data_IF_425825626744
#
_entry.id   IF_425825626744
#
_cell.length_a   1.000
_cell.length_b   1.000
_cell.length_c   1.000
_cell.angle_alpha   90.00
_cell.angle_beta   90.00
_cell.angle_gamma   90.00
#
_symmetry.space_group_name_H-M   'P 1'
#
loop_
_entity.id
_entity.type
_entity.pdbx_description
1 polymer ?
#
# COMPACT_ATOMS: atom_id res chain seq x y z
N UNK A 1 -7.13 10.85 40.23
CA UNK A 1 -6.32 9.57 39.54
C UNK A 1 -5.44 9.88 38.28
N UNK A 2 -4.25 9.70 38.40
CA UNK A 2 -3.66 10.15 36.53
C UNK A 2 -3.61 8.48 36.10
N UNK A 3 -4.89 8.13 35.19
CA UNK A 3 -4.25 6.30 34.73
C UNK A 3 -2.81 5.99 34.56
N UNK A 4 -2.26 5.19 35.12
CA UNK A 4 -1.45 4.57 35.21
C UNK A 4 -1.20 4.30 33.52
N UNK A 5 0.10 4.76 32.80
CA UNK A 5 0.45 4.64 31.31
C UNK A 5 0.78 3.46 32.07
N UNK A 6 -0.13 2.62 30.54
CA UNK A 6 0.52 1.25 29.97
C UNK A 6 1.85 1.12 29.75
N UNK A 7 2.92 0.94 30.09
CA UNK A 7 4.47 0.36 29.49
C UNK A 7 4.55 -1.11 29.01
N UNK A 8 5.80 -0.60 27.54
CA UNK A 8 5.49 -1.87 27.13
C UNK A 8 6.96 -1.84 26.65
N UNK A 9 7.74 -2.75 26.63
CA UNK A 9 9.36 -3.20 26.52
C UNK A 9 9.50 -3.93 25.82
N UNK A 10 9.61 -3.24 24.61
CA UNK A 10 10.25 -4.83 23.16
C UNK A 10 11.68 -5.07 23.87
N UNK A 11 12.35 -6.30 23.71
CA UNK A 11 13.38 -6.21 24.50
C UNK A 11 14.28 -7.60 23.40
N UNK A 12 15.63 -6.81 23.60
CA UNK A 12 16.77 -7.64 22.68
C UNK A 12 16.20 -8.35 21.11
N UNK A 13 15.79 -6.72 20.50
CA UNK A 13 15.31 -6.79 18.88
C UNK A 13 16.83 -6.57 18.07
N UNK A 14 17.10 -7.01 17.39
CA UNK A 14 18.08 -5.99 15.81
C UNK A 14 16.95 -4.72 15.99
N UNK A 15 16.99 -3.67 15.80
CA UNK A 15 16.59 -2.57 15.71
C UNK A 15 17.03 -1.96 14.49
N UNK A 16 16.72 -1.93 13.24
CA UNK A 16 16.52 -1.49 12.09
C UNK A 16 15.82 -0.10 11.67
N UNK A 17 16.52 0.77 11.74
CA UNK A 17 15.67 2.02 11.32
C UNK A 17 16.22 3.12 10.54
N UNK A 18 15.75 2.92 9.22
CA UNK A 18 16.45 3.59 7.97
C UNK A 18 16.28 5.53 8.55
N UNK A 19 15.54 5.85 8.72
CA UNK A 19 15.20 6.92 8.50
C UNK A 19 16.27 7.62 9.34
N UNK A 20 17.13 6.86 10.45
CA UNK A 20 18.23 7.49 11.48
C UNK A 20 19.48 6.58 11.03
N UNK A 21 19.49 5.51 10.23
CA UNK A 21 20.79 5.37 9.23
C UNK A 21 21.14 4.09 10.99
N UNK A 22 20.16 3.72 11.53
CA UNK A 22 20.52 2.24 12.69
C UNK A 22 19.99 0.99 12.48
N UNK A 23 21.31 0.57 13.14
CA UNK A 23 21.44 -1.25 12.53
C UNK A 23 22.18 -1.56 14.02
N UNK A 24 21.16 -2.12 15.14
CA UNK A 24 21.95 -2.46 16.23
C UNK A 24 21.01 -3.34 16.96
N UNK A 25 21.48 -4.15 17.63
CA UNK A 25 20.36 -4.94 19.46
C UNK A 25 20.31 -4.02 20.44
N UNK A 26 18.96 -4.23 20.68
CA UNK A 26 18.66 -2.71 21.57
C UNK A 26 17.20 -3.39 22.03
N UNK A 27 16.78 -2.67 22.78
CA UNK A 27 15.25 -2.28 23.41
C UNK A 27 14.37 -1.37 23.45
N UNK A 28 13.34 -0.92 23.05
CA UNK A 28 12.66 -0.04 23.09
C UNK A 28 11.61 -0.04 24.35
N UNK A 29 11.69 1.23 24.84
CA UNK A 29 10.33 1.34 25.91
C UNK A 29 9.18 2.32 25.15
N UNK A 30 8.02 2.22 25.50
CA UNK A 30 7.05 2.78 25.23
C UNK A 30 6.51 3.04 26.04
N UNK A 31 5.66 4.68 26.28
CA UNK A 31 4.70 4.73 27.46
C UNK A 31 3.37 5.11 26.72
N UNK A 32 2.05 4.97 26.61
CA UNK A 32 0.99 5.63 26.05
C UNK A 32 1.60 5.42 24.78
N UNK A 33 1.08 6.30 23.87
CA UNK A 33 1.32 6.02 21.60
C UNK A 33 2.57 6.22 21.64
N UNK A 34 3.33 6.52 22.55
CA UNK A 34 5.00 6.82 21.98
C UNK A 34 6.17 5.93 22.96
N UNK A 35 7.28 6.40 22.04
CA UNK A 35 8.42 5.72 22.30
C UNK A 35 9.11 6.88 23.37
N UNK A 36 9.33 6.17 24.39
CA UNK A 36 9.90 6.59 25.59
C UNK A 36 11.15 7.10 25.31
N UNK A 37 11.67 5.54 24.78
CA UNK A 37 13.17 5.42 25.37
C UNK A 37 13.55 4.50 23.90
N UNK A 38 15.10 4.38 23.27
CA UNK A 38 15.48 2.92 22.76
C UNK A 38 16.79 3.31 23.07
N UNK A 39 17.39 2.08 23.73
CA UNK A 39 19.04 1.80 23.85
C UNK A 39 19.14 0.60 24.49
N UNK A 40 20.34 0.32 24.03
CA UNK A 40 20.80 -1.29 24.11
C UNK A 40 20.18 -1.84 26.14
N UNK A 41 20.39 -1.14 27.05
CA UNK A 41 20.39 -1.19 28.37
C UNK A 41 19.11 -0.60 29.00
N UNK A 42 18.22 -0.48 28.34
CA UNK A 42 16.63 -0.48 28.79
C UNK A 42 16.32 -1.69 29.87
N UNK A 43 15.65 -1.27 31.41
CA UNK A 43 15.26 -2.13 32.05
C UNK A 43 13.98 -1.02 32.61
N UNK A 44 12.89 -1.64 32.70
CA UNK A 44 11.53 -0.85 33.36
C UNK A 44 10.94 -2.09 34.34
N UNK A 45 10.92 -2.46 35.43
CA UNK A 45 10.01 -3.09 35.99
C UNK A 45 8.88 -3.72 35.66
N UNK A 46 7.99 -2.39 35.79
CA UNK A 46 6.26 -2.40 35.28
C UNK A 46 5.72 -2.62 34.01
N UNK A 47 6.64 -2.27 33.29
CA UNK A 47 6.46 -2.53 31.93
C UNK A 47 6.19 -3.91 31.42
N UNK A 48 5.05 -4.88 30.57
CA UNK A 48 4.76 -5.26 30.15
C UNK A 48 5.96 -5.94 28.90
N UNK A 49 6.13 -7.38 29.02
CA UNK A 49 7.92 -7.35 27.98
C UNK A 49 7.03 -8.21 26.64
N UNK A 50 7.85 -8.10 25.65
CA UNK A 50 7.95 -8.64 24.95
C UNK A 50 8.98 -9.18 24.20
N UNK A 51 9.65 -10.54 24.40
CA UNK A 51 10.36 -11.03 24.43
C UNK A 51 11.05 -11.24 22.66
N UNK A 52 12.20 -10.51 21.56
CA UNK A 52 12.13 -10.12 20.72
C UNK A 52 13.86 -10.70 20.11
N UNK A 53 14.29 -11.35 21.16
CA UNK A 53 15.73 -11.76 20.91
C UNK A 53 15.46 -12.93 19.35
N UNK A 54 16.30 -12.14 18.28
CA UNK A 54 16.49 -12.82 16.67
C UNK A 54 14.79 -12.72 15.63
N UNK A 55 14.50 -11.35 16.55
CA UNK A 55 13.82 -10.38 15.59
C UNK A 55 14.07 -9.27 15.12
N UNK A 56 13.83 -9.04 13.97
CA UNK A 56 14.32 -7.53 13.65
C UNK A 56 12.89 -6.61 13.79
N UNK A 57 13.14 -5.47 15.01
CA UNK A 57 12.44 -3.92 15.03
C UNK A 57 13.04 -3.41 13.77
N UNK A 58 11.70 -2.65 12.83
CA UNK A 58 11.26 -2.28 11.77
C UNK A 58 10.46 -0.92 12.13
N UNK A 59 10.19 0.22 11.41
CA UNK A 59 9.47 1.30 11.64
C UNK A 59 8.00 0.27 11.15
N UNK A 60 6.80 0.20 11.28
CA UNK A 60 5.53 -0.32 11.25
C UNK A 60 5.75 0.64 9.64
N UNK A 61 4.71 -0.55 8.67
CA UNK A 61 4.74 -0.31 7.46
C UNK A 61 3.42 0.51 7.19
N UNK A 62 3.80 1.85 5.41
CA UNK A 62 3.12 2.54 5.56
C UNK A 62 2.23 1.79 3.81
N UNK A 63 1.29 1.58 3.91
CA UNK A 63 0.51 1.04 2.76
C UNK A 63 -0.12 2.33 2.23
N UNK A 64 0.00 3.06 0.91
CA UNK A 64 -0.47 4.40 0.10
C UNK A 64 -1.59 3.63 -0.42
N UNK A 65 -1.90 2.68 -0.62
CA UNK A 65 -3.17 1.93 -1.23
C UNK A 65 -3.96 0.67 -1.09
N UNK A 66 -4.87 1.38 -0.29
CA UNK A 66 -5.77 0.14 0.06
C UNK A 66 -7.03 0.17 -0.29
N UNK A 67 -8.06 -0.77 -0.25
CA UNK A 67 -9.49 -0.77 -0.47
C UNK A 67 -10.37 -1.02 0.80
N UNK A 68 -10.32 -0.57 1.85
CA UNK A 68 -11.38 -0.69 3.21
C UNK A 68 -12.89 -1.03 2.76
N UNK A 69 -13.06 -0.95 1.65
CA UNK A 69 -14.54 -0.92 1.38
C UNK A 69 -15.71 -0.46 1.59
N UNK A 70 -15.54 -0.02 2.88
CA UNK A 70 -16.17 0.50 3.69
C UNK A 70 -16.46 2.44 3.61
N UNK A 71 -17.40 3.10 3.36
CA UNK A 71 -19.05 2.36 3.49
C UNK A 71 -19.39 1.71 2.34
N UNK A 72 -20.44 0.88 2.03
CA UNK A 72 -21.25 0.34 1.38
C UNK A 72 -21.34 -1.18 0.54
N UNK A 73 -19.73 -2.04 0.85
CA UNK A 73 -19.53 -3.10 0.70
C UNK A 73 -18.53 -3.92 1.78
N UNK A 74 -19.38 -3.72 2.91
CA UNK A 74 -18.75 -4.33 3.82
C UNK A 74 -19.09 -5.59 3.50
N UNK A 75 -19.65 -6.34 3.13
CA UNK A 75 -19.30 -7.55 3.23
C UNK A 75 -18.35 -8.24 1.99
N UNK A 76 -17.39 -7.11 1.61
CA UNK A 76 -15.95 -7.63 0.76
C UNK A 76 -15.08 -7.44 2.41
N UNK A 77 -15.20 -6.89 2.40
CA UNK A 77 -14.06 -5.87 3.51
C UNK A 77 -14.63 -4.56 4.32
N UNK A 78 -14.66 -4.46 5.88
CA UNK A 78 -14.61 -3.39 6.60
C UNK A 78 -13.56 -2.73 7.01
N UNK A 79 -13.64 -1.55 7.84
CA UNK A 79 -12.33 -0.89 8.29
C UNK A 79 -11.40 -1.90 9.50
N UNK A 80 -12.62 -2.68 10.62
CA UNK A 80 -12.40 -3.16 11.65
C UNK A 80 -11.33 -4.49 10.83
N UNK A 81 -11.94 -4.89 9.90
CA UNK A 81 -11.03 -6.16 9.33
C UNK A 81 -10.22 -6.04 8.33
N UNK A 82 -10.11 -4.61 7.56
CA UNK A 82 -9.24 -4.49 6.83
C UNK A 82 -7.91 -4.33 7.73
N UNK A 83 -8.56 -3.51 9.35
CA UNK A 83 -7.07 -2.91 9.83
C UNK A 83 -6.40 -4.21 11.14
N UNK A 84 -7.01 -5.38 10.98
CA UNK A 84 -6.45 -6.73 11.31
C UNK A 84 -5.86 -7.36 10.32
N UNK A 85 -6.31 -7.16 9.11
CA UNK A 85 -5.03 -7.63 7.90
C UNK A 85 -3.73 -6.86 7.83
N UNK A 86 -4.20 -5.64 8.30
CA UNK A 86 -2.76 -4.97 7.94
C UNK A 86 -2.05 -5.30 9.18
N UNK A 87 -2.57 -4.88 10.56
CA UNK A 87 -1.68 -5.29 11.65
C UNK A 87 -1.29 -6.75 11.23
N UNK A 88 -1.67 -7.30 10.82
CA UNK A 88 -1.21 -9.11 10.58
C UNK A 88 -0.07 -9.03 9.63
N UNK A 89 -0.15 -7.65 8.85
CA UNK A 89 1.45 -7.58 7.88
C UNK A 89 1.88 -6.14 8.04
N UNK A 90 2.07 -6.27 9.17
CA UNK A 90 3.02 -5.51 9.95
C UNK A 90 2.58 -3.86 9.49
N UNK A 91 1.57 -3.58 9.18
CA UNK A 91 0.99 -2.47 8.76
C UNK A 91 0.20 -1.58 9.49
N UNK A 92 0.81 -0.75 10.31
CA UNK A 92 0.59 0.78 10.89
C UNK A 92 -0.07 1.41 10.84
N UNK A 93 -0.14 2.35 9.01
CA UNK A 93 -0.68 3.55 8.70
C UNK A 93 -0.79 3.00 7.19
N UNK A 94 -2.23 2.98 6.79
CA UNK A 94 -2.82 2.64 5.61
C UNK A 94 -3.53 4.25 4.62
N UNK A 95 -3.26 4.11 3.80
CA UNK A 95 -4.28 5.19 3.11
C UNK A 95 -5.37 4.53 1.88
N UNK A 96 -6.43 4.90 2.58
CA UNK A 96 -7.72 3.88 1.99
C UNK A 96 -8.15 4.82 0.85
N UNK A 97 -8.58 4.25 -0.22
CA UNK A 97 -9.18 4.49 -1.48
C UNK A 97 -10.34 4.90 -1.89
N UNK A 98 -11.10 5.96 -2.61
CA UNK A 98 -12.79 6.50 -2.60
C UNK A 98 -13.76 6.07 -3.09
N UNK A 99 -13.30 4.80 -3.98
CA UNK A 99 -13.98 3.87 -4.67
C UNK A 99 -15.17 3.39 -3.61
N UNK A 100 -15.89 3.53 -2.73
CA UNK A 100 -16.78 2.86 -1.56
C UNK A 100 -18.04 3.05 -2.46
N UNK A 101 -19.21 3.14 -1.49
CA UNK A 101 -20.42 3.75 -1.62
C UNK A 101 -21.46 3.92 -0.83
N UNK A 102 -21.85 5.19 -0.37
CA UNK A 102 -21.71 6.21 -1.60
C UNK A 102 -19.44 6.36 -1.45
N UNK A 103 -19.17 7.01 -3.23
CA UNK A 103 -17.80 7.23 -3.07
C UNK A 103 -17.42 8.46 -1.93
N UNK A 104 -16.51 8.39 -1.44
CA UNK A 104 -15.78 9.41 -0.70
C UNK A 104 -15.52 10.54 -1.67
N UNK A 105 -16.19 11.57 -1.31
CA UNK A 105 -16.49 12.90 -2.41
C UNK A 105 -17.10 13.80 -1.92
N UNK A 106 -17.72 13.63 -0.31
CA UNK A 106 -17.97 14.32 0.33
C UNK A 106 -17.52 14.54 1.98
N UNK A 107 -17.21 15.70 2.68
CA UNK A 107 -16.75 15.92 4.10
C UNK A 107 -17.63 14.54 4.66
N UNK A 108 -18.90 14.54 4.64
CA UNK A 108 -19.55 13.37 5.77
C UNK A 108 -18.75 11.81 5.62
N UNK A 109 -18.48 11.39 4.28
CA UNK A 109 -17.89 10.34 3.74
C UNK A 109 -16.47 10.19 4.57
N UNK A 110 -15.73 11.17 4.38
CA UNK A 110 -14.66 11.49 5.31
C UNK A 110 -14.43 11.28 6.30
N UNK A 111 -15.73 11.92 7.39
CA UNK A 111 -15.74 11.56 8.90
C UNK A 111 -16.26 10.27 8.87
N UNK A 112 -17.12 9.99 8.47
CA UNK A 112 -17.67 8.37 8.46
C UNK A 112 -16.53 7.38 8.83
N UNK A 113 -15.50 7.36 7.48
CA UNK A 113 -14.48 6.62 7.81
C UNK A 113 -13.27 7.07 9.27
N UNK A 114 -13.43 7.96 9.31
CA UNK A 114 -11.99 8.90 10.22
C UNK A 114 -12.69 8.35 11.53
N UNK A 115 -14.09 8.54 11.93
CA UNK A 115 -14.80 8.02 13.54
C UNK A 115 -14.75 7.04 13.48
N UNK A 116 -15.11 5.75 12.20
CA UNK A 116 -14.75 4.23 12.54
C UNK A 116 -13.75 3.85 13.04
N UNK A 117 -12.66 4.59 12.11
CA UNK A 117 -11.11 3.96 12.50
C UNK A 117 -10.41 4.49 13.94
N UNK A 118 -11.00 5.16 14.75
CA UNK A 118 -10.90 6.02 15.79
C UNK A 118 -10.08 4.56 16.89
N UNK A 119 -10.88 3.03 17.29
CA UNK A 119 -10.45 2.13 17.41
C UNK A 119 -10.01 1.10 16.59
N UNK A 120 -9.94 1.10 15.69
CA UNK A 120 -9.23 0.09 14.58
C UNK A 120 -7.74 -0.40 14.89
N UNK A 121 -6.92 -1.49 14.16
CA UNK A 121 -5.64 -1.66 14.82
C UNK A 121 -4.35 -1.22 13.84
N UNK A 122 -5.14 -0.23 12.82
CA UNK A 122 -4.21 1.25 12.02
C UNK A 122 -4.83 1.93 12.10
N UNK A 123 -3.70 3.16 12.21
CA UNK A 123 -4.40 4.72 11.84
C UNK A 123 -4.57 4.56 10.32
N UNK A 124 -5.98 5.18 10.00
CA UNK A 124 -6.54 5.25 8.45
C UNK A 124 -6.34 6.68 8.24
N UNK A 125 -5.80 6.72 7.23
CA UNK A 125 -5.92 8.03 6.32
C UNK A 125 -7.12 7.71 4.93
N UNK A 126 -7.31 8.82 4.58
CA UNK A 126 -8.73 9.03 3.32
C UNK A 126 -7.70 9.91 2.52
N UNK A 127 -7.97 9.10 1.29
CA UNK A 127 -8.13 9.63 -0.52
C UNK A 127 -9.33 9.83 -0.39
N UNK A 128 -9.90 11.02 -0.81
CA UNK A 128 -11.25 11.33 -0.85
C UNK A 128 -10.88 11.42 -2.68
N UNK A 129 -12.50 11.27 -3.38
CA UNK A 129 -12.13 11.42 -4.26
C UNK A 129 -12.26 12.94 -5.22
N UNK A 130 -11.55 12.85 -6.16
CA UNK A 130 -11.19 14.28 -7.05
C UNK A 130 -12.65 14.56 -7.71
N UNK A 131 -13.33 13.67 -8.08
CA UNK A 131 -14.15 14.17 -9.31
C UNK A 131 -15.75 13.53 -8.71
N UNK A 132 -16.91 14.38 -8.71
CA UNK A 132 -17.65 13.69 -7.74
C UNK A 132 -18.48 12.20 -8.22
N UNK A 133 -18.97 11.49 -7.37
CA UNK A 133 -19.22 10.41 -7.76
C UNK A 133 -18.43 9.28 -7.96
N UNK A 134 -16.76 9.93 -8.36
CA UNK A 134 -15.82 9.17 -9.39
C UNK A 134 -16.24 8.68 -10.68
N UNK A 135 -16.93 10.34 -11.26
CA UNK A 135 -17.40 9.97 -12.27
C UNK A 135 -16.35 10.61 -13.93
N UNK A 136 -14.99 11.51 -13.27
CA UNK A 136 -14.15 12.13 -14.20
C UNK A 136 -14.44 13.29 -14.37
N UNK A 137 -15.65 14.02 -14.65
CA UNK A 137 -16.27 15.13 -14.98
C UNK A 137 -16.09 16.40 -14.07
N UNK A 138 -16.47 16.51 -13.11
CA UNK A 138 -16.69 17.73 -11.84
C UNK A 138 -16.32 17.19 -10.91
N UNK A 139 -15.49 17.93 -10.65
CA UNK A 139 -14.34 18.54 -9.48
C UNK A 139 -15.30 18.58 -7.92
N UNK A 140 -14.76 17.72 -7.07
CA UNK A 140 -15.20 17.97 -5.70
C UNK A 140 -14.77 19.09 -4.90
N UNK A 141 -15.50 19.56 -3.79
CA UNK A 141 -14.89 20.36 -3.21
C UNK A 141 -13.85 20.24 -2.45
N UNK A 142 -12.77 20.26 -2.76
CA UNK A 142 -11.31 19.67 -2.39
C UNK A 142 -11.20 20.29 -1.06
N UNK A 143 -11.27 21.82 -1.13
CA UNK A 143 -10.42 22.26 0.25
C UNK A 143 -12.05 21.87 1.79
N UNK A 144 -13.67 21.46 1.17
CA UNK A 144 -13.91 20.57 2.52
C UNK A 144 -13.90 19.67 2.39
N UNK A 145 -13.24 18.73 1.70
CA UNK A 145 -12.94 17.28 1.60
C UNK A 145 -11.32 17.29 2.78
N UNK A 146 -10.28 18.44 2.15
CA UNK A 146 -9.54 18.48 3.14
C UNK A 146 -9.73 18.84 4.79
N UNK A 147 -10.78 19.61 4.57
CA UNK A 147 -11.03 20.38 6.06
C UNK A 147 -11.47 19.32 7.10
N UNK A 148 -12.23 18.33 6.30
CA UNK A 148 -13.10 17.20 6.98
C UNK A 148 -11.48 16.01 7.45
N UNK A 149 -10.54 16.09 6.89
CA UNK A 149 -9.90 15.28 7.29
C UNK A 149 -8.88 13.98 6.32
N UNK A 150 -9.44 14.73 4.68
CA UNK A 150 -8.50 14.09 3.90
C UNK A 150 -7.37 14.10 3.07
N UNK A 151 -5.84 13.28 3.50
CA UNK A 151 -4.98 13.92 3.08
C UNK A 151 -4.29 13.12 1.53
N UNK A 152 -5.37 12.97 0.95
CA UNK A 152 -5.07 12.64 -0.54
C UNK A 152 -6.07 12.88 -1.46
N UNK A 153 -6.22 12.63 -2.69
CA UNK A 153 -7.46 12.57 -3.86
C UNK A 153 -6.66 11.55 -4.36
N UNK A 154 -7.53 11.20 -5.10
CA UNK A 154 -7.96 10.37 -6.15
C UNK A 154 -8.97 9.58 -6.53
N UNK A 155 -9.44 9.10 -8.11
CA UNK A 155 -10.38 9.08 -8.74
C UNK A 155 -9.76 7.10 -8.86
N UNK A 156 -9.35 6.45 -8.14
CA UNK A 156 -8.81 5.43 -8.10
C UNK A 156 -10.18 4.34 -8.41
N UNK A 157 -9.46 3.32 -9.87
CA UNK A 157 -10.04 2.49 -10.69
C UNK A 157 -10.94 3.13 -11.76
N UNK A 158 -11.28 4.39 -11.82
CA UNK A 158 -11.88 5.32 -12.62
C UNK A 158 -11.35 6.51 -12.93
N UNK A 159 -10.47 6.74 -13.64
CA UNK A 159 -9.51 7.85 -13.71
C UNK A 159 -9.96 9.08 -14.50
N UNK A 160 -9.83 10.10 -14.04
CA UNK A 160 -10.51 11.72 -14.52
C UNK A 160 -10.16 11.36 -16.17
N UNK A 161 -11.53 11.62 -16.89
CA UNK A 161 -11.56 11.73 -18.02
C UNK A 161 -10.33 12.72 -19.10
N UNK A 162 -11.79 14.35 -18.08
CA UNK A 162 -11.16 15.39 -18.60
C UNK A 162 -10.32 15.94 -17.98
N UNK A 163 -9.09 15.92 -18.98
CA UNK A 163 -7.84 16.22 -18.74
C UNK A 163 -7.94 18.13 -17.75
N UNK A 164 -8.91 18.85 -17.92
CA UNK A 164 -8.94 20.43 -17.54
C UNK A 164 -9.13 19.68 -16.11
N UNK A 165 -10.03 19.17 -15.79
CA UNK A 165 -10.81 18.67 -14.34
C UNK A 165 -9.43 18.11 -13.65
N UNK A 166 -8.73 17.17 -13.79
CA UNK A 166 -7.46 16.29 -13.51
C UNK A 166 -6.07 17.88 -13.33
N UNK A 167 -5.77 18.75 -14.15
CA UNK A 167 -5.28 19.75 -14.18
C UNK A 167 -5.44 20.61 -13.14
N UNK A 168 -6.87 21.15 -12.81
CA UNK A 168 -7.17 21.84 -11.86
C UNK A 168 -6.51 21.08 -10.64
N UNK A 169 -7.14 19.74 -10.28
CA UNK A 169 -7.04 18.63 -8.85
C UNK A 169 -5.50 19.25 -8.32
N UNK A 170 -4.87 18.77 -9.95
CA UNK A 170 -3.55 18.69 -9.98
C UNK A 170 -2.67 20.20 -9.37
N UNK A 171 -3.15 21.16 -9.38
CA UNK A 171 -3.35 22.47 -9.06
C UNK A 171 -3.40 23.02 -7.76
N UNK A 172 -4.64 22.57 -7.12
CA UNK A 172 -5.06 22.72 -6.10
C UNK A 172 -4.82 21.92 -5.01
N UNK A 173 -4.67 20.22 -5.12
CA UNK A 173 -3.93 19.73 -3.75
C UNK A 173 -2.64 19.90 -3.26
N UNK A 174 -1.93 20.60 -3.98
CA UNK A 174 -0.79 21.34 -2.69
C UNK A 174 -0.98 22.08 -1.91
N UNK A 175 -1.66 23.18 -2.56
CA UNK A 175 -2.02 24.34 -1.53
C UNK A 175 -2.75 23.97 -0.42
N UNK A 176 -3.74 22.77 -0.09
CA UNK A 176 -3.96 22.59 0.35
C UNK A 176 -3.26 20.75 1.30
N UNK A 177 -1.90 20.84 0.94
CA UNK A 177 -0.68 19.88 1.53
C UNK A 177 -1.37 18.50 0.83
N UNK A 178 -2.39 18.07 -0.10
CA UNK A 178 -3.03 17.02 -0.37
C UNK A 178 -2.01 16.72 -1.94
N UNK A 179 -1.88 15.13 -1.33
CA UNK A 179 -1.26 14.56 -3.10
C UNK A 179 -2.36 14.17 -3.57
N UNK A 180 -2.17 14.06 -4.94
CA UNK A 180 -2.98 13.06 -6.10
C UNK A 180 -2.15 12.12 -6.88
N UNK A 181 -3.20 10.87 -6.21
CA UNK A 181 -2.49 9.72 -6.11
C UNK A 181 -3.42 9.30 -7.84
N UNK A 182 -2.43 8.88 -8.84
CA UNK A 182 -3.41 8.82 -10.08
C UNK A 182 -3.33 7.32 -10.42
N UNK A 183 -4.40 6.55 -10.12
CA UNK A 183 -4.69 5.56 -11.31
C UNK A 183 -4.20 5.77 -12.54
N UNK A 184 -3.46 5.42 -13.32
CA UNK A 184 -3.30 5.59 -15.01
C UNK A 184 -3.74 4.42 -15.98
N UNK A 185 -4.89 5.07 -16.02
CA UNK A 185 -5.70 3.95 -17.46
C UNK A 185 -6.05 4.53 -18.12
N UNK A 186 -5.78 4.39 -19.51
CA UNK A 186 -7.09 4.74 -20.67
C UNK A 186 -8.47 3.76 -20.71
N UNK A 187 -9.09 4.22 -20.76
CA UNK A 187 -10.64 3.54 -20.33
C UNK A 187 -11.07 3.29 -21.90
N UNK A 188 -10.80 4.43 -22.93
CA UNK A 188 -11.00 3.85 -24.14
C UNK A 188 -10.53 2.44 -25.15
N UNK A 189 -8.99 2.44 -24.06
CA UNK A 189 -8.42 1.06 -24.59
C UNK A 189 -8.50 -0.06 -23.33
N UNK A 190 -8.81 0.36 -22.59
CA UNK A 190 -9.29 -0.92 -21.00
C UNK A 190 -10.68 -1.27 -21.55
N UNK A 191 -11.11 -2.12 -22.82
CA UNK A 191 -12.33 -2.56 -22.55
C UNK A 191 -12.95 -4.18 -22.59
N UNK A 192 -13.39 -4.38 -21.86
CA UNK A 192 -14.30 -5.51 -21.36
C UNK A 192 -12.64 -6.53 -21.75
N UNK A 193 -11.50 -6.84 -20.86
CA UNK A 193 -10.57 -7.61 -20.70
C UNK A 193 -10.43 -8.60 -19.47
N UNK A 194 -9.61 -9.67 -19.52
CA UNK A 194 -9.43 -10.36 -18.37
C UNK A 194 -8.09 -10.29 -17.82
N UNK A 195 -7.27 -10.44 -18.96
CA UNK A 195 -5.81 -10.07 -18.27
C UNK A 195 -4.83 -9.27 -19.57
N UNK A 196 -4.03 -9.46 -19.23
CA UNK A 196 -3.28 -8.28 -19.76
C UNK A 196 -2.65 -9.08 -21.41
N UNK A 197 -3.18 -8.30 -22.45
CA UNK A 197 -2.73 -8.17 -24.32
C UNK A 197 -1.29 -8.97 -24.12
N UNK A 198 -1.28 -9.76 -24.82
CA UNK A 198 0.22 -10.55 -25.38
C UNK A 198 0.19 -12.13 -25.95
N UNK A 199 1.30 -12.75 -25.59
CA UNK A 199 1.39 -14.07 -25.87
C UNK A 199 0.54 -15.19 -24.69
N UNK A 200 0.40 -14.70 -23.75
CA UNK A 200 -0.66 -15.67 -23.08
C UNK A 200 -2.21 -15.55 -23.14
N UNK A 201 -2.70 -14.58 -23.57
CA UNK A 201 -3.87 -14.25 -23.60
C UNK A 201 -4.70 -14.55 -25.04
N UNK A 202 -3.28 -14.58 -26.30
CA UNK A 202 -3.58 -15.00 -27.94
C UNK A 202 -4.09 -16.68 -27.19
N UNK A 203 -2.54 -17.19 -26.42
CA UNK A 203 -2.78 -18.77 -26.23
C UNK A 203 -3.99 -19.14 -25.57
N UNK A 204 -4.26 -18.36 -24.78
CA UNK A 204 -5.72 -18.83 -24.24
C UNK A 204 -6.92 -18.32 -24.78
N UNK A 205 -6.72 -17.71 -25.48
CA UNK A 205 -8.05 -16.95 -26.73
C UNK A 205 -9.04 -16.27 -25.61
N UNK A 206 -8.17 -15.55 -25.04
CA UNK A 206 -8.45 -14.66 -23.88
C UNK A 206 -8.73 -13.15 -24.31
N UNK A 207 -9.95 -12.16 -24.02
CA UNK A 207 -9.82 -10.78 -24.34
C UNK A 207 -8.60 -10.13 -23.42
N UNK A 208 -7.75 -9.69 -23.91
CA UNK A 208 -6.43 -8.68 -22.87
C UNK A 208 -6.83 -7.18 -23.03
N UNK A 209 -5.68 -7.06 -22.19
CA UNK A 209 -5.54 -5.12 -22.33
C UNK A 209 -4.65 -4.96 -22.34
N UNK A 210 -4.53 -4.13 -23.83
CA UNK A 210 -3.14 -3.68 -24.18
C UNK A 210 -2.19 -2.56 -23.24
N UNK A 211 -0.90 -3.17 -22.99
CA UNK A 211 -0.35 -2.26 -22.34
C UNK A 211 -0.27 -1.21 -22.35
N UNK A 212 -0.72 -0.25 -23.49
CA UNK A 212 -0.51 1.15 -23.65
C UNK A 212 -1.99 1.80 -22.81
N UNK A 213 -2.59 1.12 -22.11
CA UNK A 213 -4.16 1.88 -21.34
C UNK A 213 -3.32 1.95 -20.84
N UNK A 214 -2.44 1.69 -19.68
CA UNK A 214 -1.46 2.07 -18.75
C UNK A 214 -0.74 3.33 -18.95
N UNK A 215 0.03 2.98 -19.98
CA UNK A 215 1.41 4.17 -20.74
C UNK A 215 0.66 5.15 -21.00
N UNK A 216 -0.04 5.29 -21.77
CA UNK A 216 -1.18 6.69 -21.99
C UNK A 216 -1.81 7.39 -20.78
N UNK A 217 -2.28 6.75 -19.89
CA UNK A 217 -2.54 7.25 -18.49
C UNK A 217 -1.38 8.19 -17.82
N UNK A 218 -0.07 7.22 -17.65
CA UNK A 218 0.90 7.86 -17.17
C UNK A 218 1.45 8.80 -17.87
N UNK A 219 1.46 8.49 -19.18
CA UNK A 219 2.45 9.92 -19.82
C UNK A 219 1.65 11.56 -19.68
N UNK A 220 0.13 11.16 -19.61
CA UNK A 220 -0.32 12.11 -19.50
C UNK A 220 -0.04 13.04 -18.11
N UNK A 221 -0.67 11.81 -16.91
CA UNK A 221 -0.19 12.90 -15.56
C UNK A 221 1.05 13.17 -15.77
N UNK A 222 2.41 12.59 -15.88
CA UNK A 222 3.59 13.19 -16.30
C UNK A 222 3.61 14.63 -17.53
N UNK A 223 2.81 14.63 -18.27
CA UNK A 223 2.98 15.65 -18.77
C UNK A 223 1.88 16.89 -18.16
N UNK A 224 0.68 16.71 -17.53
CA UNK A 224 -0.16 17.36 -16.81
C UNK A 224 1.06 18.52 -15.57
N UNK A 225 1.70 16.94 -14.54
CA UNK A 225 2.41 17.65 -13.61
C UNK A 225 3.41 18.31 -14.11
N UNK A 226 4.37 18.45 -15.20
CA UNK A 226 5.75 19.47 -15.73
C UNK A 226 5.31 20.19 -16.22
N UNK A 227 3.96 20.23 -16.76
CA UNK A 227 3.82 21.49 -17.79
C UNK A 227 3.23 22.51 -16.34
N UNK A 228 2.99 22.05 -15.16
CA UNK A 228 2.38 23.16 -14.21
C UNK A 228 3.47 23.27 -12.92
N UNK A 229 4.59 22.32 -13.05
CA UNK A 229 5.35 22.48 -11.88
C UNK A 229 4.47 21.91 -10.45
N UNK A 230 3.94 20.90 -10.40
CA UNK A 230 3.01 20.21 -9.72
C UNK A 230 3.34 18.70 -9.20
N UNK A 231 3.04 18.50 -8.12
CA UNK A 231 3.46 17.07 -7.76
C UNK A 231 2.57 16.56 -8.52
N UNK A 232 3.00 14.95 -8.74
CA UNK A 232 1.98 13.38 -9.21
C UNK A 232 2.48 12.57 -8.51
N UNK A 233 1.48 11.43 -8.15
CA UNK A 233 2.00 9.81 -7.25
C UNK A 233 1.30 9.06 -8.58
N UNK A 234 2.14 8.04 -9.46
CA UNK A 234 1.76 7.11 -9.65
C UNK A 234 1.59 5.70 -9.46
N UNK A 235 -0.05 5.15 -9.45
CA UNK A 235 -0.20 4.37 -8.37
C UNK A 235 0.30 2.94 -9.39
N UNK A 236 0.20 2.22 -8.40
CA UNK A 236 0.37 0.89 -8.98
C UNK A 236 1.00 0.13 -10.07
N UNK A 237 2.77 0.76 -10.56
CA UNK A 237 2.69 0.87 -12.06
C UNK A 237 3.23 -0.84 -12.20
N UNK A 238 3.00 -1.39 -13.34
CA UNK A 238 3.01 -2.22 -13.94
C UNK A 238 3.74 -2.32 -15.17
N UNK A 239 3.70 -1.79 -16.09
CA UNK A 239 4.51 -1.63 -17.60
C UNK A 239 5.81 -1.67 -17.82
N UNK A 240 6.74 -2.19 -17.86
CA UNK A 240 8.06 -1.50 -18.76
C UNK A 240 8.14 0.43 -19.09
N UNK A 241 6.93 0.23 -20.29
CA UNK A 241 6.59 1.75 -20.45
C UNK A 241 6.33 2.72 -19.51
N UNK A 242 5.45 2.44 -18.39
CA UNK A 242 5.74 3.55 -17.43
C UNK A 242 6.59 3.82 -17.11
N UNK A 243 6.98 2.83 -16.65
CA UNK A 243 8.67 2.73 -15.70
C UNK A 243 9.55 4.00 -16.09
N UNK A 244 9.95 3.44 -17.61
CA UNK A 244 10.62 4.57 -18.46
C UNK A 244 10.34 5.93 -18.77
N UNK A 245 8.77 6.04 -18.57
CA UNK A 245 8.66 7.59 -18.75
C UNK A 245 8.58 7.81 -17.50
N UNK A 246 8.24 7.45 -16.49
CA UNK A 246 8.55 8.20 -15.06
C UNK A 246 10.00 8.42 -14.47
N UNK A 247 11.17 7.14 -15.18
CA UNK A 247 12.45 7.59 -14.94
C UNK A 247 13.25 8.86 -15.54
N UNK A 248 12.28 8.86 -16.89
CA UNK A 248 12.85 9.86 -17.56
C UNK A 248 11.98 11.57 -17.13
N UNK A 249 11.18 11.49 -16.79
CA UNK A 249 10.91 12.48 -16.47
C UNK A 249 11.31 12.94 -14.32
N UNK A 250 11.68 12.20 -13.92
CA UNK A 250 12.51 12.14 -12.94
C UNK A 250 13.94 12.79 -13.41
N UNK A 251 14.70 12.04 -14.29
CA UNK A 251 15.81 13.06 -14.99
C UNK A 251 15.74 14.78 -15.27
N UNK A 252 14.05 14.65 -16.00
CA UNK A 252 14.01 16.12 -16.07
C UNK A 252 13.45 17.02 -14.78
N UNK A 253 13.72 16.36 -13.52
CA UNK A 253 13.01 17.01 -12.24
C UNK A 253 11.70 17.30 -12.32
N UNK A 254 10.74 16.55 -13.12
CA UNK A 254 9.54 16.66 -12.93
C UNK A 254 9.12 15.89 -11.35
N UNK A 255 8.11 16.84 -10.59
CA UNK A 255 7.84 16.17 -9.49
C UNK A 255 6.67 14.86 -9.17
N UNK A 256 7.32 13.97 -9.99
CA UNK A 256 6.64 12.44 -10.12
C UNK A 256 6.79 11.57 -8.67
N UNK A 257 6.27 10.76 -8.50
CA UNK A 257 6.48 9.89 -7.66
C UNK A 257 6.01 8.92 -8.10
N UNK A 258 6.14 7.33 -7.76
CA UNK A 258 5.74 6.12 -7.93
C UNK A 258 5.75 5.00 -7.25
N UNK A 259 4.26 4.40 -7.28
CA UNK A 259 4.49 3.04 -6.48
C UNK A 259 4.23 1.61 -7.13
N UNK A 260 4.28 0.51 -6.72
CA UNK A 260 4.33 -0.56 -7.42
C UNK A 260 3.85 -1.95 -6.32
N UNK A 261 3.17 -2.63 -6.71
CA UNK A 261 2.76 -3.94 -5.78
C UNK A 261 3.77 -5.17 -5.69
N UNK A 262 3.71 -5.39 -4.48
CA UNK A 262 4.30 -7.13 -4.32
C UNK A 262 4.23 -8.33 -5.69
N UNK A 263 2.68 -8.28 -5.55
CA UNK A 263 2.31 -9.22 -7.05
C UNK A 263 2.94 -9.24 -8.41
N UNK A 264 3.45 -7.84 -8.70
CA UNK A 264 4.15 -7.33 -9.89
C UNK A 264 5.38 -7.65 -10.45
N UNK A 265 6.03 -7.94 -8.63
CA UNK A 265 7.42 -8.47 -8.75
C UNK A 265 7.73 -10.00 -8.85
N UNK A 266 6.97 -10.34 -8.17
CA UNK A 266 6.88 -12.10 -7.73
C UNK A 266 6.16 -12.70 -9.60
N UNK A 267 5.04 -12.32 -9.71
CA UNK A 267 4.07 -12.90 -10.79
C UNK A 267 3.75 -12.24 -11.89
N UNK A 268 3.51 -13.12 -13.02
CA UNK A 268 3.37 -12.99 -14.42
C UNK A 268 1.87 -13.34 -14.78
N UNK A 269 1.50 -13.09 -16.40
CA UNK A 269 0.40 -13.51 -17.18
C UNK A 269 0.19 -14.78 -16.76
N UNK A 270 1.16 -15.67 -17.09
CA UNK A 270 1.12 -16.94 -16.78
C UNK A 270 0.31 -17.91 -16.19
N UNK A 271 0.67 -16.59 -14.89
CA UNK A 271 -0.07 -17.02 -13.15
C UNK A 271 -2.33 -17.62 -13.62
N UNK A 272 -2.46 -16.53 -14.73
CA UNK A 272 -3.76 -16.82 -15.62
C UNK A 272 -4.16 -18.28 -16.31
N UNK A 273 -2.87 -18.93 -16.54
CA UNK A 273 -3.09 -20.21 -17.12
C UNK A 273 -3.65 -21.26 -16.04
N UNK A 274 -3.67 -20.85 -14.86
CA UNK A 274 -4.78 -21.73 -13.75
C UNK A 274 -6.06 -21.50 -13.38
N UNK A 275 -6.75 -20.47 -14.85
CA UNK A 275 -8.22 -19.97 -14.62
C UNK A 275 -8.60 -19.63 -13.42
N UNK A 276 -8.07 -19.35 -12.46
CA UNK A 276 -8.28 -18.83 -10.97
C UNK A 276 -8.29 -17.15 -11.28
N UNK A 277 -9.32 -16.45 -10.23
CA UNK A 277 -9.85 -15.10 -10.69
C UNK A 277 -8.91 -15.00 -9.94
N UNK A 278 -8.47 -15.46 -8.68
CA UNK A 278 -7.41 -14.33 -7.81
C UNK A 278 -6.33 -13.70 -8.04
N UNK A 279 -5.81 -14.28 -9.53
CA UNK A 279 -5.15 -13.59 -10.46
C UNK A 279 -5.56 -12.41 -11.18
N UNK A 280 -6.81 -11.80 -11.34
CA UNK A 280 -7.60 -10.75 -11.99
C UNK A 280 -7.43 -9.39 -10.95
N UNK A 281 -6.24 -8.74 -11.47
CA UNK A 281 -6.13 -7.73 -10.58
C UNK A 281 -6.45 -6.09 -11.93
N UNK A 282 -6.37 -5.24 -11.15
CA UNK A 282 -5.84 -4.08 -12.57
C UNK A 282 -5.43 -3.32 -12.04
N UNK A 283 -4.28 -2.73 -12.27
CA UNK A 283 -3.71 -3.20 -13.31
C UNK A 283 -3.41 -5.02 -13.55
N UNK A 284 -3.32 -5.78 -15.12
CA UNK A 284 -3.63 -6.87 -14.89
C UNK A 284 -1.82 -7.44 -14.66
N UNK A 285 -1.15 -8.69 -13.97
CA UNK A 285 -0.58 -9.04 -14.50
C UNK A 285 0.25 -9.25 -15.39
N UNK A 286 1.33 -9.09 -15.44
CA UNK A 286 2.16 -8.45 -17.07
C UNK A 286 2.56 -9.67 -16.98
N UNK A 287 3.86 -9.41 -18.54
CA UNK A 287 4.57 -10.43 -19.15
C UNK A 287 5.96 -10.24 -18.24
N UNK A 288 7.11 -11.31 -18.30
CA UNK A 288 8.19 -11.36 -17.57
C UNK A 288 8.79 -10.29 -17.66
N UNK A 289 9.00 -9.71 -18.90
CA UNK A 289 9.67 -8.70 -19.50
C UNK A 289 9.33 -7.12 -18.81
N UNK A 290 7.69 -7.72 -18.08
CA UNK A 290 7.55 -5.97 -17.32
C UNK A 290 7.52 -6.40 -16.03
N UNK A 291 7.88 -7.73 -15.67
CA UNK A 291 8.13 -8.22 -14.28
C UNK A 291 9.67 -7.67 -14.10
N UNK A 292 10.22 -8.07 -14.82
CA UNK A 292 12.18 -7.45 -14.70
C UNK A 292 11.78 -5.98 -14.72
N UNK A 293 11.26 -5.56 -15.74
CA UNK A 293 11.65 -4.05 -15.26
C UNK A 293 11.00 -3.32 -14.55
N UNK A 294 10.07 -3.72 -13.43
CA UNK A 294 9.22 -3.67 -12.53
C UNK A 294 10.51 -3.57 -11.53
N UNK A 295 11.65 -4.52 -11.15
CA UNK A 295 12.35 -5.28 -10.11
C UNK A 295 13.25 -4.02 -10.33
N UNK A 296 13.72 -3.64 -11.48
CA UNK A 296 15.26 -2.75 -11.84
C UNK A 296 14.68 -1.20 -11.72
N UNK A 297 13.45 -0.78 -11.95
CA UNK A 297 12.31 0.28 -11.29
C UNK A 297 12.47 -0.13 -9.90
N UNK A 298 12.28 -0.52 -9.54
CA UNK A 298 12.45 -0.65 -7.90
C UNK A 298 13.89 -0.39 -7.25
N UNK A 299 14.84 -0.86 -7.99
CA UNK A 299 16.59 -0.74 -8.04
C UNK A 299 16.88 0.45 -7.62
N UNK A 300 16.77 0.49 -9.08
CA UNK A 300 17.25 2.48 -9.65
C UNK A 300 16.54 3.59 -8.80
N UNK A 301 15.42 3.61 -7.70
CA UNK A 301 15.05 4.29 -7.13
C UNK A 301 13.85 5.37 -8.17
N UNK A 302 13.66 4.25 -9.15
CA UNK A 302 12.03 4.93 -10.50
C UNK A 302 11.15 4.52 -9.91
N UNK A 303 10.61 3.61 -8.79
CA UNK A 303 9.73 3.52 -7.94
C UNK A 303 10.16 3.66 -6.45
N UNK A 304 9.20 4.75 -6.06
CA UNK A 304 9.46 5.12 -4.77
C UNK A 304 9.17 4.21 -3.89
N UNK A 305 8.10 3.58 -3.66
CA UNK A 305 7.01 2.88 -2.70
C UNK A 305 6.64 1.60 -3.32
N UNK A 306 6.10 -0.06 -2.26
CA UNK A 306 5.71 -0.59 -2.32
C UNK A 306 4.58 -0.47 -1.68
N UNK A 307 3.37 -0.60 -2.22
CA UNK A 307 2.12 -0.13 -1.60
C UNK A 307 1.46 -1.70 -2.40
N UNK A 308 0.23 -2.23 -1.61
CA UNK A 308 -0.39 -3.14 -1.99
C UNK A 308 -1.59 -3.40 -3.34
N UNK A 309 -2.11 -2.82 -2.37
CA UNK A 309 -3.76 -2.45 -3.69
C UNK A 309 -4.11 -3.26 -2.55
N UNK A 310 -4.55 -3.86 -2.00
CA UNK A 310 -5.23 -4.85 -1.32
C UNK A 310 -6.61 -4.22 -1.79
N UNK A 311 -7.06 -5.62 -2.40
CA UNK A 311 -8.68 -5.13 -3.27
C UNK A 311 -9.39 -6.22 -2.73
N UNK A 312 -9.77 -6.43 -1.38
CA UNK A 312 -10.90 -7.70 -1.56
C UNK A 312 -12.11 -8.22 -2.35
N UNK A 313 -12.21 -9.01 -2.73
CA UNK A 313 -13.32 -9.62 -3.11
C UNK A 313 -14.25 -10.93 -2.32
N UNK A 314 -15.29 -10.82 -2.05
CA UNK A 314 -16.08 -12.44 -1.78
C UNK A 314 -15.69 -13.53 -2.91
N UNK A 315 -15.93 -14.70 -2.29
CA UNK A 315 -15.28 -15.75 -2.89
C UNK A 315 -16.96 -16.01 -3.84
N UNK A 316 -18.01 -15.85 -3.83
CA UNK A 316 -18.49 -15.41 -5.04
C UNK A 316 -18.57 -15.13 -5.88
N UNK A 317 -17.92 -13.55 -5.81
CA UNK A 317 -17.66 -12.86 -6.74
C UNK A 317 -16.15 -13.29 -8.05
N UNK A 318 -15.43 -14.05 -7.31
CA UNK A 318 -14.44 -15.15 -7.74
C UNK A 318 -14.42 -16.44 -8.02
N UNK A 319 -15.39 -16.73 -7.89
CA UNK A 319 -16.26 -18.02 -9.11
C UNK A 319 -16.17 -18.19 -9.86
N UNK A 320 -16.59 -16.78 -10.93
CA UNK A 320 -16.42 -17.07 -11.99
C UNK A 320 -15.11 -16.42 -13.04
N UNK A 321 -14.48 -16.74 -13.37
CA UNK A 321 -12.89 -16.61 -13.70
C UNK A 321 -13.32 -15.41 -15.10
N UNK A 322 -14.31 -15.92 -15.57
CA UNK A 322 -14.71 -14.19 -16.96
C UNK A 322 -14.84 -13.49 -16.25
N UNK A 323 -15.80 -13.56 -15.55
CA UNK A 323 -16.52 -12.47 -15.20
C UNK A 323 -16.14 -11.85 -13.49
N UNK A 324 -15.69 -12.62 -12.95
CA UNK A 324 -15.33 -11.57 -11.70
C UNK A 324 -14.46 -10.32 -11.54
N UNK A 325 -14.68 -9.45 -10.52
CA UNK A 325 -14.16 -8.55 -10.39
C UNK A 325 -12.70 -8.25 -10.72
N UNK A 326 -11.74 -7.77 -10.58
CA UNK A 326 -10.58 -7.59 -10.64
C UNK A 326 -10.26 -7.07 -9.05
N UNK A 327 -9.14 -7.47 -8.31
CA UNK A 327 -8.51 -7.07 -7.20
C UNK A 327 -8.29 -8.22 -6.78
N UNK A 328 -7.47 -8.20 -5.47
CA UNK A 328 -6.72 -9.12 -4.77
C UNK A 328 -6.19 -8.85 -3.26
N UNK A 329 -6.04 -9.57 -2.21
CA UNK A 329 -5.34 -8.69 -0.88
C UNK A 329 -4.35 -9.43 -0.76
N UNK A 330 -3.74 -8.15 -0.41
CA UNK A 330 -1.88 -8.24 -0.13
C UNK A 330 -1.41 -7.53 1.24
N UNK A 331 -2.20 -6.91 2.00
CA UNK A 331 -1.58 -6.59 3.03
C UNK A 331 -0.83 -7.44 3.86
N UNK A 332 -1.18 -8.77 4.28
CA UNK A 332 -0.79 -9.97 5.20
C UNK A 332 0.41 -10.31 4.86
N UNK A 333 0.74 -10.17 3.55
CA UNK A 333 1.59 -10.86 2.30
C UNK A 333 2.83 -9.68 2.12
N UNK A 334 2.52 -8.83 2.06
CA UNK A 334 3.49 -7.60 1.74
C UNK A 334 4.76 -7.97 1.84
N UNK A 335 4.63 -7.66 2.99
CA UNK A 335 6.13 -7.62 3.55
C UNK A 335 6.90 -9.10 2.89
N UNK A 336 6.60 -10.16 3.39
CA UNK A 336 7.56 -11.48 2.90
C UNK A 336 7.06 -11.53 1.14
N UNK A 337 6.34 -11.23 0.55
CA UNK A 337 6.39 -11.04 -1.09
C UNK A 337 7.49 -10.15 -1.15
N UNK A 338 7.34 -9.13 -0.81
CA UNK A 338 8.22 -8.10 -1.33
C UNK A 338 10.00 -8.38 -0.71
N UNK A 339 10.23 -9.05 0.86
CA UNK A 339 11.50 -9.54 0.82
C UNK A 339 11.84 -10.92 -0.07
N UNK A 340 10.88 -11.67 -0.18
CA UNK A 340 11.28 -12.76 -1.21
C UNK A 340 11.78 -12.41 -2.71
N UNK A 341 11.06 -11.48 -2.93
CA UNK A 341 11.34 -10.79 -4.01
C UNK A 341 12.84 -9.95 -4.59
N UNK A 342 13.01 -9.56 -3.26
CA UNK A 342 14.12 -8.00 -3.68
C UNK A 342 14.76 -8.58 -2.59
N UNK A 343 15.01 -9.03 -1.46
CA UNK A 343 16.50 -9.04 -1.03
C UNK A 343 16.71 -10.14 -0.77
N UNK A 344 15.62 -11.31 -0.66
CA UNK A 344 16.73 -12.80 -0.64
C UNK A 344 16.92 -12.84 -2.00
N UNK A 345 16.75 -12.15 -3.06
CA UNK A 345 17.35 -12.20 -4.54
C UNK A 345 18.87 -11.26 -4.74
N UNK A 346 18.77 -10.27 -3.46
CA UNK A 346 20.06 -9.40 -3.48
C UNK A 346 19.71 -7.99 -4.82
N UNK A 347 19.04 -8.11 -4.92
CA UNK A 347 18.31 -7.05 -5.76
C UNK A 347 18.58 -5.74 -4.67
N UNK A 348 17.26 -5.83 -3.44
CA UNK A 348 17.66 -4.78 -2.53
C UNK A 348 18.38 -5.26 -1.01
N UNK A 349 19.02 -4.87 -0.27
CA UNK A 349 19.39 -4.79 1.19
C UNK A 349 17.68 -4.74 2.58
N UNK A 350 17.74 -5.35 2.98
CA UNK A 350 16.52 -5.08 3.77
C UNK A 350 15.98 -3.09 4.80
N UNK A 351 17.21 -2.74 4.80
CA UNK A 351 17.00 -1.71 4.88
C UNK A 351 16.53 -0.56 3.67
N UNK A 352 16.73 -0.82 2.14
CA UNK A 352 16.40 -0.07 1.27
C UNK A 352 15.10 -0.80 1.04
N UNK A 353 14.54 -2.16 1.44
CA UNK A 353 13.00 -2.48 1.12
C UNK A 353 12.35 -1.82 2.06
N UNK A 354 12.70 -1.55 3.64
CA UNK A 354 11.85 -0.57 5.01
C UNK A 354 12.00 0.29 4.50
N UNK A 355 12.91 1.43 3.83
CA UNK A 355 12.67 2.56 3.23
C UNK A 355 11.43 3.02 2.31
N UNK A 356 11.36 1.63 1.64
CA UNK A 356 10.21 2.31 0.16
C UNK A 356 8.99 1.37 1.10
N UNK A 357 8.95 0.91 2.21
CA UNK A 357 7.74 -0.03 2.66
C UNK A 357 7.29 0.88 4.13
N UNK A 358 8.19 2.48 4.76
CA UNK A 358 7.87 2.52 5.85
C UNK A 358 7.94 4.13 5.59
N UNK A 359 9.46 4.41 5.15
CA UNK A 359 9.87 6.02 5.51
C UNK A 359 9.42 6.56 4.46
N UNK A 360 9.72 6.14 3.37
CA UNK A 360 9.23 6.95 1.84
C UNK A 360 7.96 7.10 2.44
N UNK A 361 6.94 6.57 1.82
CA UNK A 361 5.35 6.61 1.85
C UNK A 361 5.36 8.02 3.00
N UNK A 362 5.57 7.08 4.18
CA UNK A 362 5.21 8.23 5.43
C UNK A 362 5.64 9.83 4.77
N UNK A 363 6.43 10.18 4.61
CA UNK A 363 7.39 11.15 4.27
C UNK A 363 6.50 11.68 2.74
N UNK A 364 5.98 10.92 2.03
CA UNK A 364 5.03 11.06 0.84
C UNK A 364 3.63 11.52 1.15
N UNK A 365 3.45 11.11 2.06
CA UNK A 365 1.57 11.37 3.15
C UNK A 365 1.76 12.35 4.10
N UNK A 366 2.96 13.11 4.61
CA UNK A 366 3.33 13.86 5.64
C UNK A 366 2.50 13.47 6.78
N UNK A 367 2.31 12.22 7.19
CA UNK A 367 2.01 11.45 8.30
C UNK A 367 3.49 11.41 9.16
N UNK A 368 3.13 11.48 10.73
CA UNK A 368 3.84 10.93 11.90
C UNK A 368 3.92 9.77 11.91
N UNK A 369 5.06 8.75 10.85
CA UNK A 369 5.42 7.56 10.90
C UNK A 369 6.65 7.37 10.31
N UNK A 370 7.13 6.33 10.17
CA UNK A 370 7.98 5.56 9.51
C UNK A 370 9.65 5.78 10.42
N UNK A 371 9.88 5.82 11.50
CA UNK A 371 11.24 6.09 12.59
C UNK A 371 10.62 5.69 13.45
N UNK A 372 11.58 5.23 14.38
CA UNK A 372 11.71 4.31 15.62
C UNK A 372 13.02 5.70 16.48
N UNK A 373 11.86 5.97 17.45
CA UNK A 373 12.93 6.95 18.20
C UNK A 373 12.57 7.69 19.40
N UNK A 374 12.90 8.16 20.57
CA UNK A 374 12.33 9.12 21.36
C UNK A 374 11.58 9.99 20.96
N UNK A 375 10.28 10.10 21.23
CA UNK A 375 8.72 11.37 20.87
C UNK A 375 8.16 10.67 19.75
N UNK A 376 8.93 9.71 18.58
CA UNK A 376 7.81 9.33 18.06
C UNK A 376 6.77 8.53 18.37
N UNK A 377 5.32 8.16 17.34
CA UNK A 377 4.47 7.17 17.58
C UNK A 377 5.07 5.76 17.63
N UNK A 378 4.60 5.32 18.50
CA UNK A 378 4.87 3.78 19.13
C UNK A 378 4.00 3.28 17.50
N UNK A 379 4.87 2.83 16.76
CA UNK A 379 4.95 2.41 15.63
C UNK A 379 5.63 1.21 14.85
N UNK A 380 5.69 -0.05 15.16
CA UNK A 380 6.67 -0.59 15.38
C UNK A 380 6.62 -2.17 14.82
N UNK A 381 6.70 -3.12 13.76
CA UNK A 381 6.63 -4.10 13.48
C UNK A 381 7.71 -5.19 13.77
N UNK A 382 7.86 -6.39 14.62
CA UNK A 382 8.71 -7.44 14.95
C UNK A 382 8.59 -8.26 13.83
N UNK A 383 9.51 -8.90 12.78
CA UNK A 383 10.11 -9.86 11.71
C UNK A 383 11.06 -10.60 12.19
N UNK A 384 10.33 -11.87 11.64
CA UNK A 384 11.36 -12.71 11.31
C UNK A 384 11.92 -12.86 10.06
N UNK A 385 12.97 -12.79 9.62
CA UNK A 385 13.68 -12.41 8.23
C UNK A 385 14.14 -13.63 7.62
N UNK A 386 13.84 -15.02 8.43
CA UNK A 386 14.31 -16.06 8.18
C UNK A 386 13.31 -17.09 8.18
N UNK A 387 12.44 -16.98 8.17
CA UNK A 387 10.75 -17.63 8.93
C UNK A 387 10.37 -17.79 7.11
N UNK A 388 10.39 -19.27 6.75
CA UNK A 388 9.51 -19.50 5.47
C UNK A 388 8.30 -20.22 5.66
N UNK A 389 7.35 -19.34 4.92
CA UNK A 389 5.86 -20.14 5.16
C UNK A 389 5.12 -20.00 4.12
N UNK A 390 4.19 -21.09 4.35
CA UNK A 390 3.59 -21.42 2.78
C UNK A 390 2.08 -20.63 3.47
N UNK A 391 1.38 -19.73 1.96
CA UNK A 391 0.49 -18.70 2.45
C UNK A 391 -0.60 -19.74 2.07
N UNK A 392 -1.41 -19.96 3.41
CA UNK A 392 -2.58 -20.27 3.34
C UNK A 392 -3.60 -19.48 3.44
N UNK A 393 -4.51 -19.16 2.64
CA UNK A 393 -5.76 -18.01 2.39
C UNK A 393 -6.53 -18.05 4.12
N UNK A 394 -7.08 -19.38 4.46
CA UNK A 394 -7.63 -19.63 5.28
C UNK A 394 -7.41 -19.12 6.70
N UNK A 395 -5.58 -18.83 6.79
CA UNK A 395 -5.22 -18.43 8.24
C UNK A 395 -4.99 -16.63 7.63
N UNK A 396 -4.96 -16.09 6.80
CA UNK A 396 -5.71 -15.03 6.64
C UNK A 396 -6.58 -13.95 7.73
N UNK A 397 -6.01 -12.94 8.01
CA UNK A 397 -7.12 -12.28 9.62
C UNK A 397 -8.00 -11.57 8.42
N UNK A 398 -7.89 -10.98 7.56
CA UNK A 398 -8.88 -9.95 6.52
C UNK A 398 -10.00 -10.93 6.47
N UNK A 399 -10.94 -10.08 6.03
CA UNK A 399 -12.46 -10.57 5.65
C UNK A 399 -12.58 -11.39 4.62
N UNK A 400 -11.67 -11.65 3.52
CA UNK A 400 -11.91 -12.56 2.59
C UNK A 400 -10.44 -13.35 1.52
N UNK A 401 -10.51 -13.95 1.09
CA UNK A 401 -9.65 -15.09 0.94
C UNK A 401 -8.51 -14.74 -0.75
N UNK A 402 -9.36 -13.66 -1.27
CA UNK A 402 -8.43 -13.63 -2.59
C UNK A 402 -7.13 -13.37 -2.89
N UNK A 403 -6.55 -13.95 -2.24
CA UNK A 403 -5.03 -13.59 -2.12
C UNK A 403 -4.19 -14.39 -3.73
N UNK A 404 -3.44 -13.71 -4.85
CA UNK A 404 -2.45 -14.36 -5.35
C UNK A 404 -1.51 -15.53 -5.20
N UNK A 405 -0.87 -15.20 -4.11
CA UNK A 405 0.06 -15.80 -3.65
C UNK A 405 -0.42 -17.33 -2.66
N UNK A 406 -2.05 -17.48 -3.10
CA UNK A 406 -2.32 -19.08 -2.32
C UNK A 406 -1.12 -20.19 -2.69
N UNK A 407 -0.79 -20.83 -1.27
CA UNK A 407 -0.03 -22.06 -2.08
C UNK A 407 1.23 -21.52 -2.01
N UNK A 408 2.12 -20.64 -2.40
CA UNK A 408 3.20 -19.88 -2.24
C UNK A 408 3.96 -20.14 -1.42
N UNK A 409 5.73 -20.51 -1.31
CA UNK A 409 6.45 -20.22 -0.09
C UNK A 409 6.54 -18.70 -0.13
N UNK A 410 6.72 -18.06 1.00
CA UNK A 410 7.34 -16.95 1.04
C UNK A 410 8.85 -16.83 2.25
N UNK A 411 9.30 -16.06 2.17
CA UNK A 411 10.69 -15.94 3.27
C UNK A 411 10.15 -14.40 3.85
N UNK A 412 10.32 -14.15 5.26
CA UNK A 412 10.07 -13.26 6.29
C UNK A 412 8.41 -13.29 6.16
N UNK A 413 8.55 -13.13 7.64
CA UNK A 413 6.89 -13.17 8.90
C UNK A 413 7.23 -11.94 9.51
N UNK A 414 5.84 -11.39 9.29
CA UNK A 414 5.66 -10.76 10.52
C UNK A 414 5.13 -11.52 11.93
N UNK A 415 5.88 -11.20 13.58
CA UNK A 415 5.41 -11.86 14.30
C UNK A 415 4.73 -10.99 15.38
N UNK A 416 4.76 -9.53 15.56
CA UNK A 416 4.02 -9.28 16.25
C UNK A 416 3.91 -7.38 15.93
N UNK A 417 2.80 -6.57 15.84
CA UNK A 417 3.11 -5.06 15.70
C UNK A 417 2.32 -4.87 16.59
N UNK A 418 3.04 -3.54 17.01
CA UNK A 418 2.58 -2.32 17.84
C UNK A 418 2.16 -1.01 17.10
N UNK A 419 1.24 -0.53 16.90
CA UNK A 419 0.38 0.37 16.82
C UNK A 419 -0.12 1.62 17.55
N UNK A 420 0.30 2.46 17.95
CA UNK A 420 -0.23 3.98 18.89
C UNK A 420 0.10 3.01 20.42
N UNK A 421 1.79 2.63 20.30
CA UNK A 421 1.74 1.67 21.49
C UNK A 421 1.04 0.96 22.00
N UNK A 422 -0.23 0.33 21.14
CA UNK A 422 -1.07 -1.08 21.59
C UNK A 422 -0.36 -2.48 20.81
N UNK A 423 -0.47 -3.45 21.29
CA UNK A 423 0.24 -4.66 20.59
C UNK A 423 -1.20 -4.98 19.91
N UNK A 424 -1.57 -4.50 18.98
CA UNK A 424 -2.70 -4.94 17.84
C UNK A 424 -2.20 -6.39 17.32
N UNK A 425 -1.18 -6.72 17.02
CA UNK A 425 -0.87 -8.45 16.65
C UNK A 425 0.27 -9.16 17.28
N UNK A 426 -0.18 -10.70 17.50
CA UNK A 426 1.14 -11.13 18.03
C UNK A 426 0.71 -12.25 18.05
N UNK A 427 2.21 -12.90 16.99
CA UNK A 427 2.18 -14.51 16.88
C UNK A 427 3.48 -15.23 17.86
N UNK A 428 4.06 -14.75 18.67
CA UNK A 428 5.21 -14.83 19.70
C UNK A 428 5.25 -16.07 20.26
#
# INVERSE_FOLDING_TARGET
MEQEQKRLLIRGARILNPARGEDYIGNILISGDRISAVSENLYDADAEVIEAKGLTAVPGFVDMHVHLRDPGFTDKEDIYTGCRAAAAGGVTSLLCMPNTKPAVDTPETVRYILDTAKTADAHVYVAAAITKGLKGEELCDLKALHDAGAIALSDDGRPVIDTACLVKALREAPKLHMRVTAHCEDLFLAKKWVMHEGEVSEKLNLPGVPAAAEDCGTAREIAAAAAYDVPVHICHVSTATSAALIRDAKARGVKVTAETAPHYLLLTDEALEKHDADYRMNPPLRSEKDRLAMIEAVKDGTIDVIATDHAPHTPAEKADFLHAPNGSIGMETSFAAAYTALVKTGVLTLTELIEKMSVRPAELLGIEAGAIGAGEVADIALIDEHEAWVVDPEKLHGKNRNTPFKGMTLTGRVKATVCGGRVVFNEL
#
